data_IF_687808264522
#
_entry.id   IF_687808264522
#
_cell.length_a   1.000
_cell.length_b   1.000
_cell.length_c   1.000
_cell.angle_alpha   90.00
_cell.angle_beta   90.00
_cell.angle_gamma   90.00
#
_symmetry.space_group_name_H-M   'P 1'
#
loop_
_entity.id
_entity.type
_entity.pdbx_description
1 polymer ?
#
# COMPACT_ATOMS: atom_id res chain seq x y z
N UNK A 1 -48.18 -73.42 -2.69
CA UNK A 1 -46.57 -73.49 -3.03
C UNK A 1 -45.91 -73.59 -4.02
N UNK A 2 -45.39 -73.17 -5.01
CA UNK A 2 -43.72 -72.52 -4.30
C UNK A 2 -43.80 -71.15 -5.22
N UNK A 3 -43.29 -70.34 -4.52
CA UNK A 3 -42.22 -69.07 -4.79
C UNK A 3 -41.93 -68.55 -6.70
N UNK A 4 -42.79 -67.61 -6.56
CA UNK A 4 -41.94 -66.56 -7.36
C UNK A 4 -40.21 -66.43 -7.10
N UNK A 5 -39.86 -66.14 -7.78
CA UNK A 5 -38.27 -65.96 -7.88
C UNK A 5 -37.73 -64.88 -9.18
N UNK A 6 -37.82 -63.98 -8.40
CA UNK A 6 -37.46 -62.41 -9.48
C UNK A 6 -36.45 -62.43 -9.39
N UNK A 7 -35.70 -61.68 -11.04
CA UNK A 7 -34.75 -60.09 -10.74
C UNK A 7 -33.65 -60.31 -10.03
N UNK A 8 -32.93 -60.95 -10.89
CA UNK A 8 -31.12 -60.47 -10.86
C UNK A 8 -30.51 -61.51 -11.50
N UNK A 9 -30.29 -60.40 -13.20
CA UNK A 9 -29.33 -60.67 -13.94
C UNK A 9 -28.99 -59.34 -14.31
N UNK A 10 -28.30 -58.60 -13.61
CA UNK A 10 -27.33 -57.71 -13.76
C UNK A 10 -25.88 -58.25 -14.25
N UNK A 11 -25.86 -58.43 -15.33
CA UNK A 11 -24.51 -59.06 -15.55
C UNK A 11 -23.32 -58.14 -15.48
N UNK A 12 -22.22 -58.74 -14.31
CA UNK A 12 -21.19 -58.52 -13.44
C UNK A 12 -19.85 -56.76 -14.32
N UNK A 13 -20.41 -57.50 -15.76
CA UNK A 13 -19.38 -56.52 -16.48
C UNK A 13 -20.30 -55.00 -16.47
N UNK A 14 -21.57 -54.83 -16.17
CA UNK A 14 -22.46 -53.68 -16.43
C UNK A 14 -22.23 -53.07 -15.11
N UNK A 15 -21.91 -53.29 -13.90
CA UNK A 15 -21.24 -53.23 -12.07
C UNK A 15 -19.76 -53.03 -12.59
N UNK A 16 -18.87 -53.52 -13.04
CA UNK A 16 -17.71 -53.18 -13.46
C UNK A 16 -17.16 -51.94 -14.31
N UNK A 17 -18.03 -51.78 -15.65
CA UNK A 17 -18.27 -50.61 -16.28
C UNK A 17 -18.37 -49.41 -15.61
N UNK A 18 -19.78 -49.13 -15.03
CA UNK A 18 -20.00 -48.15 -13.92
C UNK A 18 -18.99 -47.93 -13.02
N UNK A 19 -18.63 -48.78 -11.95
CA UNK A 19 -17.54 -49.02 -11.05
C UNK A 19 -16.44 -47.94 -11.56
N UNK A 20 -15.76 -48.17 -13.09
CA UNK A 20 -14.95 -47.85 -14.12
C UNK A 20 -15.20 -46.59 -14.55
N UNK A 21 -16.50 -46.00 -14.87
CA UNK A 21 -16.68 -44.98 -14.86
C UNK A 21 -16.54 -43.77 -14.52
N UNK A 22 -17.28 -44.57 -12.97
CA UNK A 22 -17.14 -43.38 -11.97
C UNK A 22 -15.84 -42.86 -11.77
N UNK A 23 -14.43 -43.87 -11.10
CA UNK A 23 -13.24 -43.60 -10.83
C UNK A 23 -12.61 -42.98 -12.17
N UNK A 24 -13.19 -43.02 -13.15
CA UNK A 24 -12.67 -42.11 -14.24
C UNK A 24 -13.04 -40.59 -14.02
N UNK A 25 -14.33 -40.37 -13.71
CA UNK A 25 -14.79 -39.24 -14.01
C UNK A 25 -14.58 -38.64 -12.69
N UNK A 26 -14.19 -39.33 -11.66
CA UNK A 26 -14.12 -38.68 -10.31
C UNK A 26 -12.44 -38.23 -10.84
N UNK A 27 -11.47 -38.94 -10.92
CA UNK A 27 -10.03 -38.52 -11.93
C UNK A 27 -9.78 -37.45 -12.74
N UNK A 28 -10.87 -36.97 -13.68
CA UNK A 28 -10.91 -36.36 -14.46
C UNK A 28 -11.16 -35.01 -13.59
N UNK A 29 -12.56 -34.75 -13.02
CA UNK A 29 -12.71 -33.95 -11.86
C UNK A 29 -12.10 -33.33 -10.92
N UNK A 30 -10.87 -34.59 -10.17
CA UNK A 30 -9.96 -34.15 -9.46
C UNK A 30 -8.79 -33.36 -10.25
N UNK A 31 -8.30 -33.88 -11.45
CA UNK A 31 -7.64 -33.68 -12.02
C UNK A 31 -7.84 -31.72 -13.11
N UNK A 32 -9.19 -31.73 -13.23
CA UNK A 32 -9.14 -30.46 -13.73
C UNK A 32 -8.82 -29.33 -12.71
N UNK A 33 -9.70 -29.87 -11.33
CA UNK A 33 -9.67 -28.99 -9.74
C UNK A 33 -8.00 -28.72 -9.72
N UNK A 34 -7.13 -29.53 -9.73
CA UNK A 34 -5.83 -29.57 -9.78
C UNK A 34 -4.92 -28.92 -10.17
N UNK A 35 -5.16 -28.99 -11.60
CA UNK A 35 -4.63 -27.94 -12.78
C UNK A 35 -5.04 -27.16 -12.73
N UNK A 36 -6.26 -26.65 -12.74
CA UNK A 36 -6.76 -24.94 -12.59
C UNK A 36 -5.82 -24.58 -11.35
N UNK A 37 -5.98 -25.02 -10.00
CA UNK A 37 -5.60 -24.48 -9.27
C UNK A 37 -4.10 -23.95 -9.20
N UNK A 38 -2.88 -24.65 -9.94
CA UNK A 38 -1.89 -24.72 -10.05
C UNK A 38 -1.28 -23.39 -11.20
N UNK A 39 -2.45 -23.57 -12.06
CA UNK A 39 -2.81 -22.38 -13.56
C UNK A 39 -2.81 -20.89 -12.56
N UNK A 40 -3.58 -20.84 -11.88
CA UNK A 40 -3.75 -19.92 -11.20
C UNK A 40 -3.32 -19.29 -10.29
N UNK A 41 -2.25 -19.77 -9.63
CA UNK A 41 -0.96 -19.61 -9.20
C UNK A 41 0.00 -19.08 -9.59
N UNK A 42 0.40 -19.86 -10.77
CA UNK A 42 1.57 -19.15 -11.70
C UNK A 42 0.43 -17.87 -12.14
N UNK A 43 -0.50 -17.35 -12.67
CA UNK A 43 -1.09 -16.65 -13.28
C UNK A 43 -0.45 -15.10 -12.07
N UNK A 44 -1.15 -15.36 -10.72
CA UNK A 44 -1.25 -14.24 -10.05
C UNK A 44 0.40 -14.05 -9.28
N UNK A 45 1.41 -15.24 -10.01
CA UNK A 45 2.98 -14.34 -9.60
C UNK A 45 3.45 -13.53 -10.39
N UNK A 46 2.93 -14.10 -12.05
CA UNK A 46 3.07 -13.41 -12.95
C UNK A 46 2.84 -12.04 -12.43
N UNK A 47 1.96 -11.52 -12.86
CA UNK A 47 0.77 -10.53 -12.28
C UNK A 47 1.48 -9.74 -10.97
N UNK A 48 2.30 -10.25 -9.79
CA UNK A 48 2.45 -9.59 -8.98
C UNK A 48 3.92 -9.45 -9.25
N UNK A 49 4.47 -9.62 -9.91
CA UNK A 49 5.78 -9.55 -10.40
C UNK A 49 5.98 -8.52 -11.28
N UNK A 50 4.76 -8.60 -12.57
CA UNK A 50 4.38 -7.18 -13.37
C UNK A 50 4.08 -6.17 -12.48
N UNK A 51 3.61 -5.72 -11.36
CA UNK A 51 2.67 -4.88 -10.70
C UNK A 51 4.59 -4.29 -10.10
N UNK A 52 5.41 -5.45 -9.25
CA UNK A 52 6.66 -4.31 -8.65
C UNK A 52 7.27 -4.12 -9.59
N UNK A 53 7.42 -4.43 -10.44
CA UNK A 53 8.19 -4.05 -11.93
C UNK A 53 7.79 -2.49 -12.01
N UNK A 54 6.12 -2.28 -12.14
CA UNK A 54 5.57 -1.22 -12.53
C UNK A 54 5.67 -0.26 -11.13
N UNK A 55 5.95 -0.50 -9.95
CA UNK A 55 6.23 0.35 -8.88
C UNK A 55 7.61 0.93 -9.11
N UNK A 56 8.95 0.49 -9.66
CA UNK A 56 9.68 0.70 -9.59
C UNK A 56 10.46 2.42 -9.86
N UNK A 57 9.57 2.42 -11.03
CA UNK A 57 9.92 3.82 -11.37
C UNK A 57 9.02 5.37 -10.39
N UNK A 58 8.03 4.88 -10.08
CA UNK A 58 7.73 5.88 -8.77
C UNK A 58 8.66 5.72 -7.68
N UNK A 59 9.54 5.01 -7.43
CA UNK A 59 10.75 5.22 -6.08
C UNK A 59 12.00 5.92 -6.45
N UNK A 60 11.92 6.31 -8.29
CA UNK A 60 13.39 6.79 -8.41
C UNK A 60 13.45 8.04 -8.86
N UNK A 61 11.51 8.78 -8.87
CA UNK A 61 11.45 10.18 -9.14
C UNK A 61 12.21 10.94 -8.50
N UNK A 62 12.78 11.90 -9.60
CA UNK A 62 13.43 13.95 -9.19
C UNK A 62 12.11 14.33 -9.14
N UNK A 63 11.09 14.27 -10.04
CA UNK A 63 9.49 15.31 -10.06
C UNK A 63 8.67 14.84 -8.50
N UNK A 64 8.25 15.81 -8.16
CA UNK A 64 7.98 15.57 -6.90
C UNK A 64 6.16 14.86 -6.81
N UNK A 65 6.32 14.47 -8.25
CA UNK A 65 4.91 13.73 -7.97
C UNK A 65 4.54 13.02 -9.57
N UNK A 66 4.60 11.75 -9.33
CA UNK A 66 4.67 11.09 -10.37
C UNK A 66 2.78 10.32 -10.23
N UNK A 67 2.54 9.60 -11.89
CA UNK A 67 1.06 9.40 -11.44
C UNK A 67 0.87 8.47 -12.94
N UNK A 68 0.64 6.65 -12.28
CA UNK A 68 0.46 5.66 -13.49
C UNK A 68 -1.26 4.99 -13.23
N UNK A 69 -1.40 4.61 -14.27
CA UNK A 69 -2.88 3.87 -14.07
C UNK A 69 -2.34 2.14 -14.53
N UNK A 70 -2.28 1.84 -13.91
CA UNK A 70 -2.48 0.07 -14.18
C UNK A 70 -4.05 -0.66 -14.36
N UNK A 71 -3.62 -1.29 -15.17
CA UNK A 71 -5.68 -2.38 -15.19
C UNK A 71 -4.88 -3.31 -16.02
N UNK A 72 -5.26 -4.50 -15.04
CA UNK A 72 -5.50 -6.07 -14.62
C UNK A 72 -6.28 -6.59 -15.70
N UNK A 73 -5.67 -7.92 -16.11
CA UNK A 73 -6.62 -8.49 -17.33
C UNK A 73 -8.13 -8.89 -16.48
N UNK A 74 -8.32 -9.09 -15.18
CA UNK A 74 -9.55 -9.51 -14.86
C UNK A 74 -9.31 -8.44 -13.58
N UNK A 75 -10.81 -8.51 -12.81
CA UNK A 75 -10.94 -8.38 -11.34
C UNK A 75 -10.61 -9.01 -10.49
N UNK A 76 -9.65 -8.13 -9.87
CA UNK A 76 -8.39 -8.64 -8.69
C UNK A 76 -8.51 -7.88 -7.39
N UNK A 77 -8.27 -8.63 -6.50
CA UNK A 77 -8.34 -8.15 -4.88
C UNK A 77 -6.56 -8.25 -4.55
N UNK A 78 -6.28 -7.05 -4.31
CA UNK A 78 -4.67 -6.90 -3.46
C UNK A 78 -5.26 -6.92 -2.20
N UNK A 79 -4.56 -7.73 -0.94
CA UNK A 79 -4.73 -7.33 0.28
C UNK A 79 -2.83 -7.16 0.68
N UNK A 80 -2.94 -6.10 1.63
CA UNK A 80 -2.04 -5.61 1.91
C UNK A 80 -2.03 -5.86 3.47
N UNK A 81 -0.38 -6.64 3.72
CA UNK A 81 -0.11 -7.10 4.83
C UNK A 81 1.71 -6.30 5.22
N UNK A 82 1.74 -5.73 6.54
CA UNK A 82 2.92 -5.00 6.78
C UNK A 82 3.50 -5.15 8.16
N UNK A 83 4.52 -5.53 8.50
CA UNK A 83 5.40 -5.60 9.16
C UNK A 83 6.02 -4.81 9.71
N UNK A 84 6.79 -4.76 10.79
CA UNK A 84 7.94 -3.70 11.09
C UNK A 84 9.35 -4.02 11.65
N UNK A 85 9.50 -5.86 12.07
CA UNK A 85 10.14 -6.27 12.44
C UNK A 85 11.92 -6.18 11.64
N UNK A 86 13.10 -5.78 11.81
CA UNK A 86 14.48 -5.58 11.36
C UNK A 86 14.10 -3.92 11.18
N UNK A 87 15.24 -3.15 10.76
CA UNK A 87 15.60 -2.30 10.08
C UNK A 87 14.47 -1.10 9.28
N UNK A 88 14.15 -2.62 8.46
CA UNK A 88 13.46 -1.41 7.20
C UNK A 88 11.68 -1.53 7.19
N UNK A 89 11.44 -2.79 8.08
CA UNK A 89 10.32 -3.92 7.84
C UNK A 89 10.08 -4.60 7.02
N UNK A 90 8.94 -5.00 6.26
CA UNK A 90 8.39 -5.48 5.25
C UNK A 90 7.21 -5.01 4.68
N UNK A 91 6.63 -4.81 3.43
CA UNK A 91 5.11 -4.76 3.10
C UNK A 91 5.14 -5.95 2.39
N UNK A 92 4.15 -6.96 2.55
CA UNK A 92 3.61 -7.96 1.69
C UNK A 92 2.41 -7.87 0.79
N UNK A 93 2.16 -8.05 -0.22
CA UNK A 93 1.52 -7.81 -1.20
C UNK A 93 0.44 -8.79 -1.49
N UNK A 94 -0.42 -9.62 -1.10
CA UNK A 94 -1.19 -10.79 -1.92
C UNK A 94 -2.07 -10.41 -3.00
N UNK A 95 -1.75 -11.20 -4.12
CA UNK A 95 -2.47 -10.91 -5.11
C UNK A 95 -3.81 -11.92 -5.80
N UNK A 96 -5.13 -11.76 -5.48
CA UNK A 96 -6.13 -13.22 -5.84
C UNK A 96 -6.80 -11.98 -7.28
N UNK A 97 -7.55 -13.07 -7.97
CA UNK A 97 -8.08 -12.79 -8.98
C UNK A 97 -9.54 -13.63 -9.35
N UNK A 98 -10.34 -12.67 -9.77
CA UNK A 98 -12.14 -13.12 -9.57
C UNK A 98 -12.07 -14.10 -10.84
N UNK A 99 -12.41 -15.54 -10.57
CA UNK A 99 -12.89 -16.46 -11.55
C UNK A 99 -14.01 -16.71 -11.86
N UNK A 100 -14.95 -16.87 -12.55
CA UNK A 100 -16.48 -16.70 -12.49
C UNK A 100 -16.81 -15.88 -11.31
N UNK A 101 -17.44 -16.44 -10.08
CA UNK A 101 -17.85 -15.65 -8.75
C UNK A 101 -16.80 -16.37 -7.70
N UNK A 102 -15.51 -16.89 -7.71
CA UNK A 102 -14.60 -17.36 -6.72
C UNK A 102 -13.52 -16.39 -6.99
N UNK A 103 -12.76 -15.99 -5.74
CA UNK A 103 -11.79 -15.36 -5.56
C UNK A 103 -10.37 -16.74 -6.18
N UNK A 104 -9.59 -16.85 -6.74
CA UNK A 104 -8.35 -17.78 -6.93
C UNK A 104 -7.43 -17.15 -5.31
N UNK A 105 -7.26 -18.84 -5.05
CA UNK A 105 -6.20 -19.18 -3.86
C UNK A 105 -5.02 -17.63 -4.30
N UNK A 106 -4.72 -16.78 -3.13
CA UNK A 106 -3.35 -16.22 -3.75
C UNK A 106 -2.80 -17.14 -4.01
N UNK A 107 -1.80 -16.15 -4.99
CA UNK A 107 -0.39 -16.75 -5.70
C UNK A 107 0.84 -16.61 -4.61
N UNK A 108 2.06 -15.86 -5.35
CA UNK A 108 2.91 -15.40 -5.09
C UNK A 108 2.84 -14.12 -4.25
N UNK A 109 3.26 -14.14 -2.86
CA UNK A 109 3.22 -13.15 -1.84
C UNK A 109 4.73 -12.35 -2.22
N UNK A 110 3.83 -11.06 -3.10
CA UNK A 110 5.20 -10.00 -3.31
C UNK A 110 5.53 -9.46 -2.17
N UNK A 111 6.82 -9.60 -1.46
CA UNK A 111 7.32 -8.34 -0.61
C UNK A 111 8.14 -7.02 -1.12
N UNK A 112 8.25 -6.41 -0.36
CA UNK A 112 9.03 -4.49 -0.49
C UNK A 112 9.66 -4.10 1.25
N UNK A 113 10.62 -3.75 0.76
CA UNK A 113 11.60 -3.81 2.19
C UNK A 113 11.63 -1.98 1.76
N UNK A 114 11.67 -1.83 0.56
CA UNK A 114 12.40 -0.41 0.16
C UNK A 114 11.09 0.99 -0.22
N UNK A 115 10.03 0.01 -0.36
CA UNK A 115 8.50 0.93 -0.90
C UNK A 115 8.01 1.19 0.39
N UNK A 116 6.89 1.99 0.22
CA UNK A 116 6.22 2.95 1.46
C UNK A 116 4.57 3.07 0.85
N UNK A 117 3.56 2.25 0.30
CA UNK A 117 3.01 1.84 -0.58
C UNK A 117 1.41 2.11 0.58
N UNK A 118 0.87 3.30 0.30
CA UNK A 118 -0.33 3.22 1.23
C UNK A 118 -1.66 2.86 0.11
N UNK A 119 -2.04 2.00 0.99
CA UNK A 119 -3.55 1.43 0.36
C UNK A 119 -4.72 0.55 1.43
N UNK A 120 -5.68 1.04 1.77
CA UNK A 120 -6.73 -0.14 2.69
C UNK A 120 -5.93 -1.18 2.32
N UNK A 121 -5.92 -2.17 3.46
CA UNK A 121 -6.19 -3.33 3.88
C UNK A 121 -6.23 -4.50 2.88
N UNK A 122 -7.59 -4.17 2.43
CA UNK A 122 -7.90 -5.26 0.73
C UNK A 122 -8.39 -4.17 -0.09
N UNK A 123 -7.79 -4.15 -1.45
CA UNK A 123 -7.79 -3.03 -2.05
C UNK A 123 -8.89 -3.90 -3.42
N UNK A 124 -9.68 -4.06 -3.86
CA UNK A 124 -10.65 -4.65 -5.23
C UNK A 124 -10.99 -3.73 -6.08
N UNK A 125 -10.75 -3.94 -7.20
CA UNK A 125 -10.71 -3.46 -8.83
C UNK A 125 -9.89 -3.94 -9.93
N UNK A 126 -10.34 -3.74 -11.54
CA UNK A 126 -9.99 -3.84 -12.56
C UNK A 126 -8.12 -2.85 -12.86
N UNK A 127 -9.33 -2.24 -12.39
CA UNK A 127 -8.22 -0.73 -12.95
C UNK A 127 -7.50 0.00 -11.61
N UNK A 128 -6.36 0.22 -11.14
CA UNK A 128 -5.70 0.93 -10.13
C UNK A 128 -5.03 1.90 -11.02
N UNK A 129 -5.27 3.39 -10.05
CA UNK A 129 -4.66 4.45 -9.85
C UNK A 129 -3.81 4.67 -8.79
N UNK A 130 -2.76 4.88 -9.18
CA UNK A 130 -1.28 4.82 -8.60
C UNK A 130 -0.28 6.61 -8.55
N UNK A 131 -0.59 7.08 -7.57
CA UNK A 131 0.61 8.06 -7.50
C UNK A 131 1.63 8.32 -6.42
N UNK A 132 2.39 8.95 -6.68
CA UNK A 132 3.80 9.02 -5.57
C UNK A 132 4.30 10.34 -4.98
N UNK A 133 4.54 10.72 -4.15
CA UNK A 133 4.93 12.31 -3.56
C UNK A 133 6.22 11.86 -2.72
N UNK A 134 7.46 12.93 -2.95
CA UNK A 134 8.33 13.19 -2.22
C UNK A 134 8.00 13.22 -0.91
N UNK A 135 8.95 12.34 0.45
CA UNK A 135 8.38 13.01 2.18
C UNK A 135 9.70 12.92 2.04
N UNK A 136 9.88 14.65 2.88
CA UNK A 136 11.28 14.38 3.15
C UNK A 136 11.41 15.58 4.79
N UNK A 137 11.90 14.46 5.59
CA UNK A 137 12.35 14.33 7.17
C UNK A 137 13.11 14.13 8.27
N UNK A 138 13.83 15.39 8.11
CA UNK A 138 14.17 16.32 7.14
C UNK A 138 14.76 16.70 5.43
N UNK A 139 15.44 15.26 5.80
CA UNK A 139 16.65 15.16 4.60
C UNK A 139 15.06 14.21 3.77
N UNK A 140 14.87 13.89 2.29
CA UNK A 140 14.08 13.42 1.58
C UNK A 140 14.53 11.64 2.29
N UNK A 141 13.89 10.98 3.14
CA UNK A 141 13.47 9.59 3.36
C UNK A 141 13.07 8.87 1.93
N UNK A 142 11.78 8.79 1.19
CA UNK A 142 11.60 7.77 0.58
C UNK A 142 10.60 8.84 -0.63
N UNK A 143 10.05 8.43 -1.42
CA UNK A 143 8.88 8.80 -2.30
C UNK A 143 7.65 7.58 -1.61
N UNK A 144 6.85 8.41 -0.92
CA UNK A 144 5.39 7.78 -0.52
C UNK A 144 4.46 7.23 -1.84
N UNK A 145 3.95 6.19 -2.06
CA UNK A 145 3.42 5.66 -2.81
C UNK A 145 1.07 5.15 -2.46
N UNK A 146 0.78 6.01 -3.41
CA UNK A 146 -0.62 5.69 -2.92
C UNK A 146 -1.53 4.95 -3.81
N UNK A 147 -2.24 4.21 -3.53
CA UNK A 147 -3.19 3.06 -4.37
C UNK A 147 -4.42 3.53 -4.42
N UNK A 148 -5.57 4.02 -5.15
CA UNK A 148 -6.73 3.48 -5.39
C UNK A 148 -7.21 2.76 -6.34
N UNK A 149 -8.69 2.55 -6.14
CA UNK A 149 -9.20 1.76 -7.32
C UNK A 149 -9.82 2.50 -8.21
N UNK A 150 -10.26 2.82 -9.43
CA UNK A 150 -10.86 3.98 -10.92
C UNK A 150 -12.33 3.56 -10.41
N UNK A 151 -12.86 3.12 -9.89
CA UNK A 151 -13.77 2.65 -9.62
C UNK A 151 -14.53 3.38 -8.24
N UNK A 152 -13.81 4.37 -7.28
CA UNK A 152 -13.53 4.87 -6.11
C UNK A 152 -13.67 6.38 -6.60
N UNK A 153 -14.65 7.19 -6.54
CA UNK A 153 -14.03 8.11 -7.16
C UNK A 153 -14.28 9.25 -5.98
N UNK A 154 -12.97 10.08 -5.44
CA UNK A 154 -12.64 10.89 -4.61
C UNK A 154 -12.58 12.07 -4.67
N UNK A 155 -13.50 12.45 -3.95
CA UNK A 155 -14.18 14.26 -4.35
C UNK A 155 -13.30 14.87 -2.66
N UNK A 156 -12.64 16.05 -3.28
CA UNK A 156 -11.72 16.73 -2.56
C UNK A 156 -12.38 18.40 -2.59
N UNK A 157 -12.66 18.81 -1.16
CA UNK A 157 -13.59 19.52 -0.90
C UNK A 157 -12.85 20.80 0.31
N UNK A 158 -12.88 21.81 -0.44
CA UNK A 158 -12.38 22.73 0.59
C UNK A 158 -10.71 22.89 0.65
N UNK A 159 -10.15 22.34 -0.12
CA UNK A 159 -8.41 21.84 0.06
C UNK A 159 -8.04 23.61 -0.48
N UNK A 160 -7.38 23.66 -0.42
CA UNK A 160 -6.00 25.03 -0.92
C UNK A 160 -5.74 25.00 -2.47
N UNK A 161 -5.90 26.23 -3.23
CA UNK A 161 -5.67 26.33 -4.74
C UNK A 161 -4.58 25.16 -5.01
N UNK A 162 -3.42 25.90 -3.89
CA UNK A 162 -2.01 24.60 -4.45
C UNK A 162 -2.21 23.28 -4.37
N UNK A 163 -2.82 22.54 -3.18
CA UNK A 163 -3.35 21.51 -2.96
C UNK A 163 -4.05 21.11 -4.12
N UNK A 164 -5.00 21.43 -4.56
CA UNK A 164 -5.99 21.21 -5.65
C UNK A 164 -5.13 21.17 -7.20
N UNK A 165 -4.16 22.27 -7.39
CA UNK A 165 -3.75 22.14 -8.39
C UNK A 165 -2.63 20.82 -8.70
N UNK A 166 -2.10 21.06 -7.39
CA UNK A 166 -1.18 19.68 -7.39
C UNK A 166 -1.97 18.44 -7.65
N UNK A 167 -3.09 17.98 -6.73
CA UNK A 167 -3.77 17.16 -6.66
C UNK A 167 -4.47 16.48 -8.53
N UNK A 168 -4.66 18.02 -9.30
CA UNK A 168 -5.36 18.22 -10.40
C UNK A 168 -4.19 18.38 -11.47
N UNK A 169 -2.91 18.08 -11.22
CA UNK A 169 -1.48 17.71 -12.46
C UNK A 169 -1.61 16.15 -12.30
N UNK A 170 -1.81 15.58 -11.36
CA UNK A 170 -1.92 13.85 -11.80
C UNK A 170 -2.65 13.10 -12.76
N UNK A 171 -3.63 14.59 -13.21
CA UNK A 171 -4.59 13.67 -14.28
C UNK A 171 -5.34 12.47 -14.19
N UNK A 172 -5.58 12.15 -12.97
CA UNK A 172 -6.38 11.31 -12.17
C UNK A 172 -7.90 10.91 -12.79
N UNK A 173 -8.32 10.05 -13.04
CA UNK A 173 -9.61 10.21 -13.74
C UNK A 173 -10.38 10.23 -12.80
N UNK A 174 -10.31 9.78 -11.59
CA UNK A 174 -11.44 9.43 -10.43
C UNK A 174 -11.06 10.70 -9.02
N UNK A 175 -10.63 11.55 -9.66
CA UNK A 175 -10.35 12.55 -8.83
C UNK A 175 -11.58 13.73 -9.35
N UNK A 176 -12.04 14.14 -8.25
CA UNK A 176 -13.34 15.46 -8.94
C UNK A 176 -12.81 16.78 -7.02
N UNK A 177 -13.32 17.47 -7.64
CA UNK A 177 -13.05 19.06 -6.90
C UNK A 177 -14.37 19.86 -6.74
N UNK A 178 -14.48 19.94 -5.32
CA UNK A 178 -15.56 20.88 -4.91
C UNK A 178 -17.29 20.54 -5.44
N UNK A 179 -17.44 20.27 -6.93
CA UNK A 179 -18.97 19.56 -7.35
C UNK A 179 -18.92 18.07 -7.42
N UNK A 180 -19.31 17.92 -5.80
CA UNK A 180 -19.06 15.75 -5.55
C UNK A 180 -20.36 14.85 -6.12
N UNK A 181 -20.26 14.09 -6.95
CA UNK A 181 -20.94 12.94 -7.11
C UNK A 181 -21.59 12.75 -6.07
N UNK A 182 -22.81 12.25 -5.78
CA UNK A 182 -24.09 11.41 -5.17
C UNK A 182 -22.89 9.99 -4.55
N UNK A 183 -22.34 9.56 -5.15
CA UNK A 183 -21.68 7.84 -4.95
C UNK A 183 -20.20 8.42 -4.79
N UNK A 184 -20.05 9.70 -4.60
CA UNK A 184 -18.46 9.81 -4.41
C UNK A 184 -18.38 9.48 -2.97
N UNK A 185 -16.43 9.00 -2.83
CA UNK A 185 -16.33 9.48 -1.21
C UNK A 185 -15.70 10.99 -1.01
N UNK A 186 -15.75 11.35 -0.24
CA UNK A 186 -15.94 13.17 -0.05
C UNK A 186 -14.79 12.72 1.17
N UNK A 187 -13.60 13.81 0.96
CA UNK A 187 -12.40 13.85 1.32
C UNK A 187 -12.69 15.79 1.45
N UNK A 188 -12.81 16.10 2.59
CA UNK A 188 -12.99 17.62 3.63
C UNK A 188 -11.94 18.08 3.91
N UNK A 189 -11.55 18.83 3.77
CA UNK A 189 -10.74 19.75 4.29
C UNK A 189 -11.45 21.15 5.83
N UNK A 190 -11.35 20.87 7.29
CA UNK A 190 -11.54 21.28 7.85
C UNK A 190 -12.99 22.15 8.41
N UNK A 191 -14.12 20.76 8.12
CA UNK A 191 -15.25 20.79 8.58
C UNK A 191 -16.32 21.69 7.06
N UNK A 192 -16.46 20.49 6.54
CA UNK A 192 -17.79 19.71 5.88
C UNK A 192 -18.98 19.71 6.27
N UNK A 193 -20.47 19.48 6.18
CA UNK A 193 -21.17 18.64 6.60
C UNK A 193 -21.31 17.42 5.58
N UNK A 194 -21.67 16.09 6.07
CA UNK A 194 -21.38 15.07 4.88
C UNK A 194 -20.30 14.37 4.37
N UNK A 195 -19.28 14.09 5.24
CA UNK A 195 -18.13 13.84 4.61
C UNK A 195 -17.66 12.61 4.51
N UNK A 196 -16.88 11.69 4.56
CA UNK A 196 -16.93 10.05 4.47
C UNK A 196 -15.11 10.00 5.45
N UNK A 197 -14.05 11.08 4.93
CA UNK A 197 -13.13 11.48 5.10
C UNK A 197 -12.78 12.73 5.57
N UNK A 198 -12.82 13.42 6.82
CA UNK A 198 -12.59 14.44 7.24
C UNK A 198 -11.02 14.90 7.67
N UNK A 199 -10.23 15.77 7.14
CA UNK A 199 -8.87 16.41 7.27
C UNK A 199 -9.02 17.84 7.86
N UNK A 200 -8.09 17.53 9.20
CA UNK A 200 -8.28 18.84 10.29
C UNK A 200 -7.07 19.48 10.19
N UNK A 201 -6.67 20.71 10.03
CA UNK A 201 -5.10 20.63 9.22
C UNK A 201 -4.50 22.01 10.68
N UNK A 202 -5.86 21.91 11.53
CA UNK A 202 -4.99 22.93 13.05
C UNK A 202 -4.25 21.33 13.89
N UNK A 203 -5.16 20.55 14.11
CA UNK A 203 -4.52 19.32 14.59
C UNK A 203 -3.41 18.61 13.81
N UNK A 204 -3.20 18.39 12.57
CA UNK A 204 -2.77 17.68 11.38
C UNK A 204 -3.12 16.62 11.42
N UNK A 205 -4.73 15.84 11.87
CA UNK A 205 -5.12 14.56 11.48
C UNK A 205 -5.72 14.53 10.58
N UNK A 206 -6.09 12.98 9.97
CA UNK A 206 -7.43 12.46 9.41
C UNK A 206 -8.03 11.23 10.33
N UNK A 207 -9.60 11.70 9.90
CA UNK A 207 -10.78 10.79 10.80
C UNK A 207 -11.62 10.33 9.51
N UNK A 208 -11.23 8.86 9.70
CA UNK A 208 -12.14 8.18 8.20
C UNK A 208 -12.86 7.39 9.56
N UNK A 209 -14.18 6.73 9.53
CA UNK A 209 -14.84 5.61 9.79
C UNK A 209 -14.69 5.67 11.03
N UNK A 210 -14.42 6.64 11.85
CA UNK A 210 -14.35 7.00 13.18
C UNK A 210 -12.67 6.55 13.90
N UNK A 211 -12.02 6.82 13.00
CA UNK A 211 -10.57 6.31 13.06
C UNK A 211 -9.99 7.82 12.68
N UNK A 212 -8.93 7.97 13.93
CA UNK A 212 -8.34 9.17 13.63
C UNK A 212 -6.43 8.42 13.74
N UNK A 213 -6.08 9.53 12.68
CA UNK A 213 -4.40 9.37 12.73
C UNK A 213 -3.97 11.11 12.66
N UNK A 214 -2.72 10.98 12.97
CA UNK A 214 -2.23 12.32 12.57
C UNK A 214 -0.97 12.29 11.65
N UNK A 215 -0.82 13.41 10.86
CA UNK A 215 0.06 13.49 9.77
C UNK A 215 0.88 14.62 9.81
N UNK A 216 2.11 14.50 9.71
CA UNK A 216 3.32 15.80 9.30
C UNK A 216 3.35 15.83 7.68
N UNK A 217 3.32 16.99 6.98
CA UNK A 217 3.62 17.57 5.73
C UNK A 217 2.60 16.59 4.82
N UNK A 218 2.45 17.39 4.05
CA UNK A 218 1.22 16.64 2.60
C UNK A 218 1.26 15.23 2.13
N UNK A 219 2.28 15.08 2.35
CA UNK A 219 2.36 13.42 1.71
C UNK A 219 2.09 12.38 2.62
N UNK A 220 2.16 12.79 3.82
CA UNK A 220 1.21 11.79 5.23
C UNK A 220 0.20 11.69 5.22
N UNK A 221 -0.70 13.22 4.70
CA UNK A 221 -1.99 13.51 4.57
C UNK A 221 -2.53 12.63 3.29
N UNK A 222 -1.97 12.64 2.42
CA UNK A 222 -2.21 11.72 1.04
C UNK A 222 -2.24 9.88 1.68
N UNK A 223 -1.27 10.22 2.96
CA UNK A 223 -1.41 8.41 2.94
C UNK A 223 -2.09 8.13 4.24
N UNK A 224 -3.01 8.83 4.76
CA UNK A 224 -4.10 8.71 5.97
C UNK A 224 -5.09 8.64 4.63
N UNK A 225 -5.24 9.74 4.02
CA UNK A 225 -6.73 9.54 3.19
C UNK A 225 -6.55 8.23 2.66
N UNK A 226 -5.80 7.61 1.32
CA UNK A 226 -5.99 6.05 1.29
C UNK A 226 -5.08 5.03 1.55
N UNK A 227 -5.10 5.42 2.88
CA UNK A 227 -5.09 3.55 3.38
C UNK A 227 -5.89 4.12 4.89
N UNK A 228 -6.21 2.57 5.03
CA UNK A 228 -6.89 2.60 6.89
C UNK A 228 -5.64 2.66 7.52
N UNK A 229 -6.39 2.73 8.66
CA UNK A 229 -5.43 3.09 10.10
C UNK A 229 -4.27 1.81 10.34
N UNK A 230 -4.62 1.17 10.24
CA UNK A 230 -3.50 -0.43 10.65
C UNK A 230 -2.60 -0.18 9.26
N UNK A 231 -3.22 -0.24 7.82
CA UNK A 231 -1.80 -0.07 6.94
C UNK A 231 -1.06 1.25 7.13
N UNK A 232 -1.97 2.94 7.49
CA UNK A 232 -1.37 3.90 7.30
C UNK A 232 -0.40 3.40 8.77
N UNK A 233 -0.42 3.47 9.92
CA UNK A 233 0.31 3.63 10.97
C UNK A 233 1.83 2.10 10.93
N UNK A 234 1.20 1.32 10.62
CA UNK A 234 2.46 0.21 10.36
C UNK A 234 3.27 0.66 9.05
N UNK A 235 3.11 1.13 8.62
CA UNK A 235 4.02 2.05 6.93
C UNK A 235 4.62 3.32 7.92
N UNK A 236 3.94 3.87 8.27
CA UNK A 236 4.37 5.33 9.14
C UNK A 236 5.96 4.66 9.92
N UNK A 237 5.47 3.94 10.45
CA UNK A 237 6.97 3.00 11.84
C UNK A 237 8.00 2.67 10.50
N UNK A 238 7.64 1.43 10.03
CA UNK A 238 8.55 1.24 8.51
C UNK A 238 9.59 2.55 8.02
N UNK A 239 8.87 3.83 7.91
CA UNK A 239 9.72 5.01 7.38
C UNK A 239 10.38 5.87 8.17
N UNK A 240 10.00 5.45 9.31
CA UNK A 240 10.72 6.09 10.78
C UNK A 240 11.88 5.11 10.67
N UNK A 241 11.53 3.62 10.59
CA UNK A 241 12.96 2.70 10.62
C UNK A 241 13.88 3.21 9.43
N UNK A 242 13.51 3.27 8.02
CA UNK A 242 14.17 4.06 7.32
C UNK A 242 14.80 5.17 7.36
N UNK A 243 14.43 6.68 7.78
CA UNK A 243 14.75 7.62 8.70
C UNK A 243 16.15 7.72 9.47
N UNK A 244 15.58 6.45 10.37
CA UNK A 244 16.29 6.07 11.90
C UNK A 244 17.98 5.61 10.93
N UNK A 245 17.90 4.66 9.65
CA UNK A 245 18.94 4.48 9.24
C UNK A 245 19.41 5.63 8.31
N UNK A 246 19.18 6.26 7.85
CA UNK A 246 19.13 7.31 6.97
C UNK A 246 20.10 8.34 8.10
N UNK A 247 19.46 8.48 9.39
CA UNK A 247 20.16 9.90 10.19
C UNK A 247 21.17 9.18 10.43
N UNK A 248 21.80 7.77 10.97
CA UNK A 248 23.00 7.51 10.79
C UNK A 248 23.69 7.55 9.68
N UNK A 249 23.57 7.49 8.69
CA UNK A 249 24.25 7.43 7.50
C UNK A 249 24.98 9.13 7.40
N UNK A 250 23.76 10.23 7.69
CA UNK A 250 24.13 11.52 7.52
C UNK A 250 25.14 11.66 8.70
N UNK A 251 24.89 11.11 9.95
CA UNK A 251 26.17 11.09 11.18
C UNK A 251 27.49 11.03 10.72
N UNK A 252 27.70 9.75 9.62
CA UNK A 252 29.05 9.26 9.22
C UNK A 252 29.59 10.27 8.50
N UNK A 253 28.60 10.81 7.62
CA UNK A 253 28.65 11.62 6.48
C UNK A 253 29.33 13.39 7.20
N UNK A 254 28.64 13.61 8.11
CA UNK A 254 28.69 14.86 9.29
C UNK A 254 30.70 14.66 9.83
N UNK A 255 30.81 13.59 10.14
CA UNK A 255 32.34 13.02 10.73
C UNK A 255 33.39 12.87 9.37
N UNK A 256 32.91 12.49 8.14
CA UNK A 256 34.19 12.67 7.36
C UNK A 256 34.44 13.91 6.59
N UNK A 257 32.97 14.62 6.38
CA UNK A 257 32.94 16.10 6.28
C UNK A 257 34.11 16.66 7.15
N UNK A 258 34.20 17.05 8.44
CA UNK A 258 34.68 17.24 9.52
C UNK A 258 36.16 16.83 9.04
N UNK A 259 37.01 15.65 8.61
CA UNK A 259 38.49 15.18 8.33
C UNK A 259 38.60 16.27 7.25
N UNK A 260 37.72 16.95 5.99
CA UNK A 260 38.41 17.99 5.37
C UNK A 260 38.05 19.21 5.80
N UNK A 261 38.07 19.48 6.83
CA UNK A 261 37.80 20.77 7.29
C UNK A 261 36.15 21.17 7.05
N UNK A 262 35.35 20.62 6.68
CA UNK A 262 33.93 21.29 6.85
C UNK A 262 33.00 20.16 7.61
N UNK A 263 33.00 21.12 8.79
CA UNK A 263 32.16 20.83 10.16
C UNK A 263 30.41 21.74 10.06
N UNK A 264 29.38 19.94 9.65
CA UNK A 264 28.17 20.54 9.55
C UNK A 264 28.03 21.02 10.97
N UNK A 265 28.40 21.06 12.18
CA UNK A 265 27.97 20.55 13.64
C UNK A 265 26.78 19.76 13.51
N UNK A 266 25.78 18.73 12.91
CA UNK A 266 25.04 17.70 13.03
C UNK A 266 25.20 16.70 13.74
N UNK A 267 26.05 16.44 14.09
CA UNK A 267 26.06 14.96 14.75
C UNK A 267 25.55 14.51 15.59
N UNK A 268 25.46 15.54 16.91
CA UNK A 268 24.70 15.33 18.30
C UNK A 268 22.91 15.15 17.45
N UNK A 269 23.22 15.96 16.80
CA UNK A 269 21.62 16.43 16.48
C UNK A 269 20.91 15.59 15.88
N UNK A 270 21.47 14.54 14.73
CA UNK A 270 21.02 13.33 14.25
C UNK A 270 21.18 12.07 14.99
N UNK A 271 22.28 12.22 16.14
CA UNK A 271 21.85 10.65 16.82
C UNK A 271 20.61 10.17 17.98
N UNK A 272 20.60 12.33 18.34
CA UNK A 272 18.90 12.57 19.08
C UNK A 272 18.03 12.03 18.37
N UNK A 273 17.55 12.71 16.13
CA UNK A 273 17.51 12.18 15.84
C UNK A 273 16.24 10.94 15.60
N UNK A 274 17.89 10.20 15.54
CA UNK A 274 17.53 8.54 15.45
C UNK A 274 17.25 8.14 16.01
N UNK A 275 17.37 8.70 17.84
CA UNK A 275 16.91 8.22 18.64
C UNK A 275 15.26 8.06 18.86
N UNK A 276 14.91 9.54 18.68
CA UNK A 276 13.14 9.24 18.80
C UNK A 276 12.91 8.81 17.35
N UNK A 277 13.00 9.22 16.16
CA UNK A 277 12.69 8.23 15.30
C UNK A 277 12.17 6.70 15.97
N UNK A 278 13.04 5.91 16.27
CA UNK A 278 13.15 4.54 16.61
C UNK A 278 12.40 4.05 17.65
N UNK A 279 11.97 5.46 18.33
CA UNK A 279 10.78 5.21 19.74
C UNK A 279 9.99 5.39 19.04
N UNK A 280 9.15 5.96 18.11
CA UNK A 280 7.55 6.03 17.30
C UNK A 280 6.93 4.71 17.77
N UNK A 281 5.69 5.13 18.16
CA UNK A 281 4.73 4.30 19.14
C UNK A 281 3.75 4.36 18.09
N UNK A 282 3.43 5.33 17.76
CA UNK A 282 1.99 5.23 16.44
C UNK A 282 2.12 7.47 15.55
N UNK A 283 1.31 7.47 14.88
CA UNK A 283 1.57 8.79 14.15
C UNK A 283 1.23 10.04 15.20
N UNK A 284 0.29 9.48 16.42
CA UNK A 284 0.75 10.74 17.52
C UNK A 284 1.78 11.74 17.92
N UNK A 285 2.82 10.58 17.57
CA UNK A 285 4.38 11.13 17.91
C UNK A 285 5.01 11.72 16.84
N UNK A 286 4.29 12.19 15.37
CA UNK A 286 5.11 12.62 14.60
C UNK A 286 5.25 14.06 14.50
N UNK A 287 4.39 14.79 15.55
CA UNK A 287 4.15 16.40 16.08
C UNK A 287 5.88 16.79 16.46
N UNK A 288 6.38 15.65 17.63
CA UNK A 288 7.51 16.01 17.95
C UNK A 288 8.77 15.92 17.30
N UNK A 289 8.52 14.94 16.52
CA UNK A 289 9.24 14.24 15.65
C UNK A 289 9.58 15.18 14.56
N UNK A 290 8.57 16.03 14.21
CA UNK A 290 8.68 17.12 12.67
C UNK A 290 9.24 18.36 13.63
N UNK A 291 9.38 18.48 14.92
CA UNK A 291 9.55 19.53 15.10
C UNK A 291 11.37 19.13 15.24
N UNK A 292 11.41 18.47 16.02
CA UNK A 292 13.03 18.08 16.16
C UNK A 292 13.62 18.02 14.31
N UNK A 293 12.86 17.20 13.13
CA UNK A 293 13.58 17.83 11.91
C UNK A 293 13.53 18.91 11.34
N UNK A 294 12.23 19.80 11.65
CA UNK A 294 12.49 21.68 11.49
C UNK A 294 13.98 21.98 11.48
N UNK A 295 13.84 21.67 13.00
CA UNK A 295 15.02 22.35 13.56
C UNK A 295 16.21 21.88 13.18
N UNK A 296 16.89 20.67 12.84
CA UNK A 296 17.87 19.83 12.13
C UNK A 296 17.91 20.53 10.59
N UNK A 297 17.20 20.83 9.96
CA UNK A 297 17.04 20.90 8.27
C UNK A 297 17.53 22.68 9.03
N UNK A 298 16.74 23.45 9.45
CA UNK A 298 17.45 24.69 9.91
C UNK A 298 18.99 24.70 10.32
N UNK A 299 19.49 24.17 10.74
CA UNK A 299 20.81 23.74 11.23
C UNK A 299 21.86 23.05 10.09
N UNK A 300 21.48 23.05 8.98
CA UNK A 300 22.19 22.35 7.55
C UNK A 300 22.82 23.67 6.86
N UNK A 301 23.16 23.86 7.46
CA UNK A 301 23.78 25.31 6.79
C UNK A 301 25.39 25.03 6.65
N UNK A 302 26.12 25.82 5.57
CA UNK A 302 27.37 26.13 5.05
C UNK A 302 28.11 24.77 4.91
N UNK A 303 27.68 24.00 5.64
CA UNK A 303 28.37 22.03 5.43
C UNK A 303 27.40 21.14 5.14
N UNK A 304 26.16 21.74 4.23
CA UNK A 304 25.22 20.32 3.68
C UNK A 304 25.60 19.12 3.65
N UNK A 305 24.85 18.65 4.73
CA UNK A 305 24.53 17.06 4.40
C UNK A 305 23.53 16.39 3.45
N UNK A 306 22.67 17.08 3.29
CA UNK A 306 21.22 16.70 2.19
C UNK A 306 21.46 18.11 1.15
#
# INVERSE_FOLDING_TARGET
MKNKKGFLDISFSWIFAFLIGAMILVGAVYGVNKFSSVKNIENSAELGTALKNLLTPLETGVESTKSISITLPVESRITHKCDTFGNFGEETFSVEEKVKTQWTKSGVDISFQDKYIFLPKTLQGKTFNIFSKSFDFPFKVSNLIYFSNSETVYCFVGFSKSTKTELQNLNQPNFEFDTCPSNSTRVCLDSAMNCEIKVNTNENSVTKNGEKVYFEEDALMYAAIFSDKVTYECEVKRLMQRATELSEIYEIKSLNLLSVGCDSSLKTELISFGNTLSGLKDSGDLFLINKEAKRINNLNFGCELW
#
